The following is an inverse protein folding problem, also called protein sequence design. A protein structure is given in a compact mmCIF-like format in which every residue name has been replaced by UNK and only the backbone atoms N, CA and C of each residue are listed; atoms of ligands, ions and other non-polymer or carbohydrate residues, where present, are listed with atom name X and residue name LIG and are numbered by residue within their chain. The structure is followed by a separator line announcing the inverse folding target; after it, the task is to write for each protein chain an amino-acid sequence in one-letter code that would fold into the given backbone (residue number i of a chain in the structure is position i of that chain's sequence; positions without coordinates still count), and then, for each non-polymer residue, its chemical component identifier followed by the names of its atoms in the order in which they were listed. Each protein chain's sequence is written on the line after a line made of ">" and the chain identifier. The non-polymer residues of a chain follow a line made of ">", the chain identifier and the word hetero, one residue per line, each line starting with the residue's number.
data_IF_241705453630
#
_entry.id   IF_241705453630
#
_cell.length_a   1.000
_cell.length_b   1.000
_cell.length_c   1.000
_cell.angle_alpha   90.00
_cell.angle_beta   90.00
_cell.angle_gamma   90.00
#
_symmetry.space_group_name_H-M   'P 1'
#
loop_
_entity.id
_entity.type
_entity.pdbx_description
1 polymer ?
#
# COMPACT_ATOMS: atom_id res chain seq x y z
N UNK A 1 2.06 1.64 43.54
CA UNK A 1 1.74 1.61 42.16
C UNK A 1 1.05 0.25 41.69
N UNK A 2 -0.38 -0.37 42.26
CA UNK A 2 -0.39 -1.64 41.61
C UNK A 2 -0.36 -1.61 40.01
N UNK A 3 0.63 -2.27 39.09
CA UNK A 3 0.06 -2.42 37.74
C UNK A 3 -1.19 -3.00 37.18
N UNK A 4 -2.03 -2.29 36.64
CA UNK A 4 -3.20 -3.67 36.49
C UNK A 4 -2.92 -4.61 35.05
N UNK A 5 -3.03 -5.89 35.49
CA UNK A 5 -2.96 -6.89 34.47
C UNK A 5 -3.14 -6.34 33.09
N UNK A 6 -2.29 -6.56 32.62
CA UNK A 6 -2.06 -6.56 30.43
C UNK A 6 -3.69 -7.45 30.09
N UNK A 7 -4.18 -6.96 29.49
CA UNK A 7 -5.54 -7.81 28.60
C UNK A 7 -4.28 -8.67 27.50
N UNK A 8 -4.85 -10.15 27.67
CA UNK A 8 -4.50 -11.35 26.63
C UNK A 8 -5.78 -10.66 25.33
N UNK A 9 -4.85 -10.66 24.00
CA UNK A 9 -5.74 -10.62 23.17
C UNK A 9 -5.06 -11.50 21.99
N UNK A 10 -6.27 -11.94 20.78
CA UNK A 10 -5.08 -12.44 20.28
C UNK A 10 -4.92 -11.99 19.06
N UNK A 11 -4.99 -10.81 18.37
CA UNK A 11 -4.73 -9.30 17.62
C UNK A 11 -4.91 -7.99 17.64
N UNK A 12 -3.71 -7.18 17.78
CA UNK A 12 -4.17 -6.22 17.91
C UNK A 12 -3.59 -5.29 16.69
N UNK A 13 -3.77 -4.23 16.67
CA UNK A 13 -3.04 -3.04 15.81
C UNK A 13 -1.69 -2.19 16.12
N UNK A 14 -0.65 -2.59 15.97
CA UNK A 14 0.33 -1.51 16.43
C UNK A 14 0.87 -0.67 15.07
N UNK A 15 1.06 0.38 15.07
CA UNK A 15 1.44 1.19 14.02
C UNK A 15 0.82 1.01 12.64
N UNK A 16 -0.57 0.73 12.28
CA UNK A 16 -1.56 0.24 11.44
C UNK A 16 -1.28 -1.06 11.06
N UNK A 17 -0.28 -1.76 11.14
CA UNK A 17 -0.09 -2.99 11.20
C UNK A 17 -0.96 -3.62 12.41
N UNK A 18 -1.47 -4.87 11.62
CA UNK A 18 -2.15 -6.09 12.26
C UNK A 18 -0.90 -6.78 12.71
N UNK A 19 -0.92 -7.46 14.49
CA UNK A 19 -0.18 -8.30 14.57
C UNK A 19 -1.09 -9.86 15.50
N UNK A 20 -0.82 -10.18 15.00
CA UNK A 20 -1.01 -11.84 15.26
C UNK A 20 -0.02 -12.40 15.27
N UNK A 21 -0.70 -13.95 16.49
CA UNK A 21 0.38 -15.13 16.17
C UNK A 21 0.93 -15.80 14.99
N UNK A 22 -0.09 -15.49 14.62
CA UNK A 22 0.43 -16.02 12.60
C UNK A 22 1.19 -15.41 11.76
N UNK A 23 1.34 -13.98 12.33
CA UNK A 23 2.05 -13.22 11.42
C UNK A 23 1.65 -12.75 9.92
N UNK A 24 0.41 -13.00 9.97
CA UNK A 24 -0.31 -13.19 8.63
C UNK A 24 -0.29 -11.84 7.73
N UNK A 25 0.58 -11.90 6.64
CA UNK A 25 0.62 -10.53 5.48
C UNK A 25 -0.66 -10.16 5.04
N UNK A 26 -0.96 -11.56 4.45
CA UNK A 26 -1.80 -11.06 3.72
C UNK A 26 -2.97 -9.45 3.49
N UNK A 27 -3.30 -9.55 4.53
CA UNK A 27 -4.10 -8.79 5.61
C UNK A 27 -3.51 -7.37 5.57
N UNK A 28 -2.54 -7.12 5.46
CA UNK A 28 -1.66 -6.09 5.08
C UNK A 28 -1.60 -5.51 3.86
N UNK A 29 -1.05 -6.86 3.11
CA UNK A 29 -1.03 -6.37 1.57
C UNK A 29 -2.17 -6.12 1.00
N UNK A 30 -2.98 -6.73 1.47
CA UNK A 30 -4.80 -5.79 1.38
C UNK A 30 -5.08 -5.07 1.53
N UNK A 31 -4.69 -4.43 2.92
CA UNK A 31 -4.97 -3.12 3.08
C UNK A 31 -3.66 -1.97 2.27
N UNK A 32 -2.52 -1.94 2.24
CA UNK A 32 -1.87 -1.27 1.28
C UNK A 32 -2.09 -1.17 -0.02
N UNK A 33 -2.64 -2.42 -0.67
CA UNK A 33 -3.01 -1.95 -2.16
C UNK A 33 -3.93 -1.37 -1.92
N UNK A 34 -5.28 -1.54 -1.31
CA UNK A 34 -6.62 -0.44 -1.35
C UNK A 34 -6.11 0.97 -1.03
N UNK A 35 -5.24 1.26 -0.57
CA UNK A 35 -4.31 2.85 -0.11
C UNK A 35 -4.04 3.14 -1.26
N UNK A 36 -3.14 2.19 -2.23
CA UNK A 36 -2.33 2.94 -3.12
C UNK A 36 -3.19 3.08 -4.07
N UNK A 37 -4.47 2.33 -4.28
CA UNK A 37 -5.81 2.31 -5.34
C UNK A 37 -6.24 3.81 -5.07
N UNK A 38 -7.01 3.76 -4.10
CA UNK A 38 -7.21 5.61 -3.31
C UNK A 38 -6.32 6.55 -3.68
N UNK A 39 -4.91 6.51 -3.04
CA UNK A 39 -4.14 7.50 -3.74
C UNK A 39 -4.37 7.84 -5.12
N UNK A 40 -4.51 6.62 -5.93
CA UNK A 40 -4.60 7.00 -7.18
C UNK A 40 -5.18 7.86 -7.53
N UNK A 41 -6.83 7.30 -7.32
CA UNK A 41 -8.08 7.61 -8.10
C UNK A 41 -8.06 9.25 -7.35
N UNK A 42 -7.76 9.57 -6.18
CA UNK A 42 -7.81 10.64 -5.65
C UNK A 42 -6.98 11.66 -6.64
N UNK A 43 -5.66 11.36 -7.35
CA UNK A 43 -5.17 12.19 -8.23
C UNK A 43 -5.49 12.11 -9.39
N UNK A 44 -6.56 11.40 -9.80
CA UNK A 44 -6.69 10.52 -11.00
C UNK A 44 -6.66 11.68 -12.18
N UNK A 45 -7.92 12.31 -11.32
CA UNK A 45 -8.39 13.62 -12.86
C UNK A 45 -7.23 14.53 -13.19
N UNK A 46 -6.21 15.35 -11.84
CA UNK A 46 -5.27 15.93 -12.36
C UNK A 46 -4.43 15.14 -12.72
N UNK A 47 -4.28 13.94 -12.92
CA UNK A 47 -2.97 13.23 -13.94
C UNK A 47 -4.20 12.96 -15.64
N UNK A 48 -5.35 12.79 -15.68
CA UNK A 48 -5.75 12.88 -16.61
C UNK A 48 -5.57 14.32 -17.64
N UNK A 49 -5.84 15.53 -16.71
CA UNK A 49 -5.61 16.48 -17.53
C UNK A 49 -3.67 17.48 -17.99
N UNK A 50 -3.36 16.84 -17.24
CA UNK A 50 -1.62 16.97 -17.18
C UNK A 50 -1.15 15.96 -18.33
N UNK A 51 -0.77 17.19 -19.49
CA UNK A 51 0.13 16.30 -20.61
C UNK A 51 1.47 16.07 -20.20
N UNK A 52 2.29 16.52 -19.49
CA UNK A 52 3.57 16.27 -19.34
C UNK A 52 3.79 14.98 -18.47
N UNK A 53 4.03 13.61 -19.71
CA UNK A 53 4.28 12.43 -18.77
C UNK A 53 5.69 12.59 -17.68
N UNK A 54 6.28 13.64 -17.57
CA UNK A 54 7.37 13.71 -16.55
C UNK A 54 6.57 13.79 -15.14
N UNK A 55 6.06 14.80 -15.48
CA UNK A 55 5.40 15.91 -14.47
C UNK A 55 4.14 14.65 -13.60
N UNK A 56 3.50 14.00 -14.60
CA UNK A 56 2.44 12.58 -14.18
C UNK A 56 3.14 11.74 -13.62
N UNK A 57 4.43 11.08 -13.75
CA UNK A 57 5.38 10.21 -12.81
C UNK A 57 5.75 10.78 -11.96
N UNK A 58 6.50 11.38 -11.98
CA UNK A 58 6.82 12.67 -10.64
C UNK A 58 4.86 12.29 -9.40
N UNK A 59 4.07 13.30 -9.69
CA UNK A 59 3.02 13.20 -9.03
C UNK A 59 2.68 11.75 -8.60
N UNK A 60 3.08 10.42 -9.11
CA UNK A 60 2.34 9.45 -9.14
C UNK A 60 3.07 8.55 -8.02
N UNK A 61 4.76 9.17 -8.10
CA UNK A 61 5.88 9.04 -7.65
C UNK A 61 5.23 9.12 -5.63
N UNK A 62 5.07 10.34 -5.63
CA UNK A 62 5.32 11.18 -4.59
C UNK A 62 3.70 10.66 -3.99
N UNK A 63 2.97 9.98 -4.49
CA UNK A 63 1.77 9.77 -3.57
C UNK A 63 0.94 8.69 -3.57
N UNK A 64 1.57 7.49 -4.82
CA UNK A 64 0.69 6.30 -5.01
C UNK A 64 1.89 5.58 -4.02
N UNK A 65 2.98 5.67 -4.72
CA UNK A 65 4.34 4.76 -4.18
C UNK A 65 4.22 4.75 -2.54
N UNK A 66 4.20 5.79 -1.78
CA UNK A 66 4.46 5.78 -0.24
C UNK A 66 3.01 5.02 0.13
N UNK A 67 1.90 5.57 -0.27
CA UNK A 67 0.67 4.52 -0.10
C UNK A 67 1.04 2.84 -0.06
N UNK A 68 1.68 2.75 -1.21
CA UNK A 68 1.49 1.13 -1.31
C UNK A 68 2.88 0.63 -0.69
N UNK A 69 3.68 1.24 -0.19
CA UNK A 69 4.85 0.94 0.07
C UNK A 69 5.20 1.21 1.58
N UNK A 70 4.16 1.93 2.58
CA UNK A 70 3.98 2.11 3.36
C UNK A 70 4.19 0.83 4.50
N UNK A 71 5.47 0.80 4.90
CA UNK A 71 5.58 -0.57 6.12
C UNK A 71 5.92 -1.66 5.66
N UNK A 72 6.39 -1.54 4.32
CA UNK A 72 7.11 -2.72 3.23
C UNK A 72 8.41 -3.28 3.96
N UNK A 73 9.00 -1.83 5.08
CA UNK A 73 10.71 -2.26 5.65
C UNK A 73 10.50 -3.22 6.77
N UNK A 74 9.01 -3.68 6.96
CA UNK A 74 8.98 -4.33 8.23
C UNK A 74 8.72 -6.09 7.91
N UNK A 75 8.34 -6.09 6.59
CA UNK A 75 8.12 -7.40 6.06
C UNK A 75 8.87 -8.63 5.71
N UNK A 76 8.95 -9.49 5.87
CA UNK A 76 9.62 -10.84 5.37
C UNK A 76 10.21 -10.38 3.77
N UNK A 77 11.64 -10.47 3.62
CA UNK A 77 11.90 -9.97 2.33
C UNK A 77 11.67 -12.00 1.71
N UNK A 78 10.81 -11.96 1.30
CA UNK A 78 9.89 -12.75 0.32
C UNK A 78 10.07 -12.93 -0.89
N UNK A 79 9.89 -13.70 -1.65
CA UNK A 79 9.46 -13.50 -3.05
C UNK A 79 8.17 -13.08 -3.28
N UNK A 80 7.07 -13.90 -2.65
CA UNK A 80 5.66 -13.21 -2.27
C UNK A 80 5.28 -12.14 -1.96
N UNK A 81 5.96 -11.45 -0.87
CA UNK A 81 5.88 -10.75 -0.85
C UNK A 81 5.74 -9.50 -1.60
N UNK A 82 7.28 -9.36 -2.36
CA UNK A 82 7.66 -8.73 -3.14
C UNK A 82 6.72 -8.75 -4.78
N UNK A 83 6.68 -10.23 -5.09
CA UNK A 83 5.70 -9.96 -6.09
C UNK A 83 4.11 -9.14 -6.13
N UNK A 84 3.43 -9.66 -4.73
CA UNK A 84 2.36 -9.11 -4.45
C UNK A 84 2.68 -7.47 -4.05
N UNK A 85 3.79 -6.95 -4.23
CA UNK A 85 3.69 -5.11 -4.38
C UNK A 85 3.82 -5.00 -5.95
N UNK A 86 4.88 -5.78 -6.07
CA UNK A 86 4.86 -5.38 -7.67
C UNK A 86 3.97 -5.19 -9.11
N UNK A 87 3.19 -6.83 -8.31
CA UNK A 87 1.86 -6.85 -9.62
C UNK A 87 1.01 -5.61 -9.33
N UNK A 88 1.06 -4.63 -7.94
CA UNK A 88 -0.24 -4.05 -7.65
C UNK A 88 0.44 -2.75 -8.40
N UNK A 89 1.44 -2.49 -8.32
CA UNK A 89 2.35 -1.30 -8.54
C UNK A 89 2.11 -1.31 -10.21
N UNK A 90 2.54 -2.37 -11.26
CA UNK A 90 2.33 -2.76 -12.11
C UNK A 90 0.93 -2.14 -12.76
N UNK A 91 0.05 -2.69 -12.02
CA UNK A 91 -1.66 -2.45 -12.53
C UNK A 91 -1.49 -0.99 -12.06
N UNK A 92 -1.36 -0.40 -11.68
CA UNK A 92 -1.01 1.19 -11.50
C UNK A 92 -0.50 1.80 -12.20
N UNK A 93 0.57 1.50 -12.70
CA UNK A 93 1.38 1.93 -14.24
C UNK A 93 0.38 1.89 -15.42
N UNK A 94 0.25 0.51 -15.50
CA UNK A 94 -0.87 0.59 -16.91
C UNK A 94 -2.45 1.50 -16.40
N UNK A 95 -3.03 1.85 -15.70
CA UNK A 95 -3.75 2.21 -15.03
C UNK A 95 -3.43 3.91 -15.75
N UNK A 96 -2.70 4.26 -15.25
CA UNK A 96 -1.81 5.67 -15.25
C UNK A 96 -1.40 5.81 -16.73
N UNK A 97 -1.16 4.90 -17.44
CA UNK A 97 -0.73 4.86 -18.82
C UNK A 97 -2.45 4.90 -19.67
N UNK A 98 -3.81 4.29 -19.15
CA UNK A 98 -4.63 4.82 -19.89
C UNK A 98 -4.96 2.88 -20.73
N UNK A 99 -3.53 1.71 -20.26
CA UNK A 99 -3.48 0.69 -21.00
C UNK A 99 -4.59 -0.15 -20.36
N UNK A 100 -5.20 -0.18 -18.97
CA UNK A 100 -5.99 -0.73 -18.74
C UNK A 100 -6.98 0.08 -17.88
N UNK A 101 -8.21 -0.53 -18.50
CA UNK A 101 -9.44 0.41 -17.46
C UNK A 101 -9.70 -0.41 -16.69
N UNK A 102 -10.00 -0.30 -14.93
CA UNK A 102 -11.03 -0.68 -14.25
C UNK A 102 -12.34 0.06 -14.33
#
# INVERSE_FOLDING_TARGET
>A
MTIAPLQQVDSYVYLGKEVNMSNDLSIEIGRRRKAGWAAFNNIREVMIQLKDPKLRAQIFEASVIPALTYVSEVWPDTKGTATALFTSYRALERALLGITRY
#
